data_IF_941721212368
#
_entry.id   IF_941721212368
#
_cell.length_a   1.000
_cell.length_b   1.000
_cell.length_c   1.000
_cell.angle_alpha   90.00
_cell.angle_beta   90.00
_cell.angle_gamma   90.00
#
_symmetry.space_group_name_H-M   'P 1'
#
loop_
_entity.id
_entity.type
_entity.pdbx_description
1 polymer ?
#
# COMPACT_ATOMS: atom_id res chain seq x y z
N UNK A 1 -6.12 -3.97 -2.24
CA UNK A 1 -7.30 -4.74 -2.48
C UNK A 1 -8.01 -5.95 -2.06
N UNK A 2 -7.17 -7.22 -2.58
CA UNK A 2 -7.39 -8.56 -2.40
C UNK A 2 -7.90 -8.71 -1.32
N UNK A 3 -6.48 -8.12 -0.17
CA UNK A 3 -6.82 -8.57 1.11
C UNK A 3 -7.46 -7.96 2.20
N UNK A 4 -7.81 -6.72 1.73
CA UNK A 4 -9.16 -5.62 1.98
C UNK A 4 -10.43 -6.48 2.25
N UNK A 5 -10.71 -6.87 1.05
CA UNK A 5 -11.83 -7.65 0.75
C UNK A 5 -12.63 -8.75 1.80
N UNK A 6 -10.81 -9.12 2.33
CA UNK A 6 -11.07 -10.83 3.15
C UNK A 6 -12.06 -10.10 4.75
N UNK A 7 -11.82 -8.89 5.16
CA UNK A 7 -11.94 -8.24 6.05
C UNK A 7 -13.66 -7.81 5.77
N UNK A 8 -13.40 -6.99 4.72
CA UNK A 8 -14.72 -6.40 4.69
C UNK A 8 -15.15 -6.33 2.93
N UNK A 9 -16.49 -6.71 3.00
CA UNK A 9 -16.59 -6.32 1.57
C UNK A 9 -16.69 -4.92 0.84
N UNK A 10 -16.72 -3.81 1.46
CA UNK A 10 -16.24 -2.83 1.30
C UNK A 10 -14.93 -2.15 0.28
N UNK A 11 -14.21 -3.04 0.78
CA UNK A 11 -12.59 -3.21 0.44
C UNK A 11 -12.78 -3.20 -1.39
N UNK A 12 -13.65 -3.70 -2.08
CA UNK A 12 -13.85 -3.32 -3.19
C UNK A 12 -13.98 -2.19 -3.62
N UNK A 13 -14.89 -1.55 -3.11
CA UNK A 13 -14.82 -0.04 -3.48
C UNK A 13 -13.60 0.98 -3.52
N UNK A 14 -12.27 0.57 -3.15
CA UNK A 14 -11.34 1.53 -2.70
C UNK A 14 -10.81 1.57 -4.20
N UNK A 15 -10.72 2.72 -4.07
CA UNK A 15 -9.90 3.83 -5.19
C UNK A 15 -8.78 4.00 -4.98
N UNK A 16 -7.78 3.66 -3.78
CA UNK A 16 -6.74 3.88 -3.83
C UNK A 16 -5.69 3.63 -4.60
N UNK A 17 -4.74 4.17 -4.60
CA UNK A 17 -3.31 3.99 -6.00
C UNK A 17 -2.48 4.37 -5.08
N UNK A 18 -0.90 3.19 -5.44
CA UNK A 18 0.26 3.57 -4.93
C UNK A 18 1.18 3.38 -6.70
N UNK A 19 2.09 4.76 -6.00
CA UNK A 19 2.59 4.80 -7.29
C UNK A 19 4.35 5.47 -6.94
N UNK A 20 5.13 6.10 -7.92
CA UNK A 20 6.39 6.04 -7.57
C UNK A 20 6.69 7.60 -8.81
N UNK A 21 7.39 8.92 -7.76
CA UNK A 21 7.30 10.18 -8.41
C UNK A 21 9.02 10.63 -8.00
N UNK A 22 9.72 10.12 -9.02
CA UNK A 22 11.25 10.50 -9.17
C UNK A 22 11.45 9.52 -8.05
N UNK A 23 12.13 9.53 -7.07
CA UNK A 23 12.83 8.75 -5.94
C UNK A 23 11.77 8.87 -4.72
N UNK A 24 10.40 9.09 -4.85
CA UNK A 24 9.47 8.71 -3.75
C UNK A 24 8.31 7.88 -3.97
N UNK A 25 8.18 7.06 -3.23
CA UNK A 25 7.03 5.67 -3.09
C UNK A 25 6.23 6.67 -2.30
N UNK A 26 4.63 7.05 -2.84
CA UNK A 26 3.30 7.11 -2.50
C UNK A 26 2.51 6.31 -2.36
N UNK A 27 1.70 5.98 -1.49
CA UNK A 27 1.06 4.93 -1.16
C UNK A 27 -0.58 5.77 -0.60
N UNK A 28 -1.29 5.52 -1.18
CA UNK A 28 -2.68 6.17 -0.70
C UNK A 28 -3.60 4.98 0.15
N UNK A 29 -3.58 5.87 1.29
CA UNK A 29 -4.13 4.38 2.14
C UNK A 29 -5.50 4.77 2.87
N UNK A 30 -6.27 4.16 3.39
CA UNK A 30 -7.95 4.53 3.44
C UNK A 30 -8.26 5.32 4.97
N UNK A 31 -9.37 6.21 5.14
CA UNK A 31 -8.95 7.31 6.02
C UNK A 31 -9.61 6.89 7.30
N UNK A 32 -9.68 5.18 7.84
CA UNK A 32 -9.66 5.35 8.94
C UNK A 32 -8.59 4.46 9.60
N UNK A 33 -8.17 4.70 10.69
CA UNK A 33 -7.06 4.24 11.85
C UNK A 33 -6.66 2.92 11.69
N UNK A 34 -7.88 2.07 11.79
CA UNK A 34 -8.14 0.86 11.69
C UNK A 34 -7.80 0.39 10.57
N UNK A 35 -8.09 0.76 9.25
CA UNK A 35 -8.10 0.28 7.80
C UNK A 35 -6.63 0.76 7.28
N UNK A 36 -6.23 1.66 7.83
CA UNK A 36 -4.58 2.17 7.57
C UNK A 36 -3.54 0.82 8.76
N UNK A 37 -3.90 0.47 9.74
CA UNK A 37 -2.98 -0.68 9.90
C UNK A 37 -3.17 -1.52 9.19
N UNK A 38 -4.43 -2.05 9.08
CA UNK A 38 -4.49 -3.78 8.50
C UNK A 38 -3.64 -3.57 6.87
N UNK A 39 -4.30 -2.27 6.00
CA UNK A 39 -3.77 -2.37 4.87
C UNK A 39 -2.02 -2.16 4.60
N UNK A 40 -1.67 -1.58 5.66
CA UNK A 40 -0.11 -0.93 6.10
C UNK A 40 0.76 -2.33 5.90
N UNK A 41 0.01 -3.07 7.07
CA UNK A 41 0.44 -4.38 7.41
C UNK A 41 0.49 -5.43 6.54
N UNK A 42 -0.39 -5.39 5.14
CA UNK A 42 -0.25 -6.22 4.13
C UNK A 42 0.88 -5.33 2.82
N UNK A 43 1.53 -4.65 2.96
CA UNK A 43 2.31 -3.96 2.04
C UNK A 43 3.77 -3.57 2.56
N UNK A 44 3.99 -3.51 4.11
CA UNK A 44 5.25 -3.70 4.96
C UNK A 44 6.40 -4.63 4.16
N UNK A 45 6.48 -5.70 4.35
CA UNK A 45 6.92 -6.69 3.80
C UNK A 45 7.78 -6.55 2.57
N UNK A 46 7.08 -5.61 1.76
CA UNK A 46 7.27 -5.35 0.38
C UNK A 46 7.85 -4.33 0.05
N UNK A 47 8.26 -3.62 1.17
CA UNK A 47 8.45 -1.80 1.02
C UNK A 47 9.82 -1.81 1.18
N UNK A 48 10.80 -2.91 1.53
CA UNK A 48 12.48 -2.96 1.44
C UNK A 48 12.85 -2.79 0.53
N UNK A 49 11.91 -4.18 -0.48
CA UNK A 49 12.62 -4.29 -1.76
C UNK A 49 12.11 -2.90 -2.91
N UNK A 50 11.02 -2.33 -2.53
CA UNK A 50 10.54 -1.40 -3.60
C UNK A 50 11.34 -0.24 -3.58
N UNK A 51 11.71 0.00 -2.26
CA UNK A 51 13.09 1.23 -2.23
C UNK A 51 14.18 0.65 -2.22
N UNK A 52 14.90 -0.07 -2.54
CA UNK A 52 16.13 -0.53 -2.74
C UNK A 52 15.86 -0.19 -5.01
N UNK A 53 14.80 -1.16 -5.37
CA UNK A 53 14.49 -0.47 -6.97
C UNK A 53 14.12 0.50 -7.28
N UNK A 54 13.67 1.69 -5.77
CA UNK A 54 13.83 3.00 -6.56
C UNK A 54 14.92 3.70 -6.14
N UNK A 55 16.03 3.12 -5.38
CA UNK A 55 17.15 4.04 -5.24
C UNK A 55 18.18 2.91 -6.64
N UNK A 56 17.63 2.81 -7.48
CA UNK A 56 18.27 2.02 -8.78
C UNK A 56 19.82 1.16 -7.92
N UNK A 57 19.34 0.37 -6.70
CA UNK A 57 20.23 -0.22 -6.17
C UNK A 57 20.20 -1.57 -6.49
N UNK A 58 19.19 -2.32 -7.34
CA UNK A 58 18.93 -3.75 -7.60
C UNK A 58 18.38 -3.36 -8.98
#
# INVERSE_FOLDING_TARGET
RAESMKITPYGMLSRAVAGVRGKTLIINLPGSPKAVKETLSVVLPALPHAIEIIKGRI
#
